data_IF_226338033683
#
_entry.id   IF_226338033683
#
_cell.length_a   1.000
_cell.length_b   1.000
_cell.length_c   1.000
_cell.angle_alpha   90.00
_cell.angle_beta   90.00
_cell.angle_gamma   90.00
#
_symmetry.space_group_name_H-M   'P 1'
#
loop_
_entity.id
_entity.type
_entity.pdbx_description
1 polymer ?
#
# COMPACT_ATOMS: atom_id res chain seq x y z
N UNK A 1 -25.65 18.40 82.69
CA UNK A 1 -24.75 17.58 82.09
C UNK A 1 -25.86 17.00 80.71
N UNK A 2 -26.85 16.77 80.37
CA UNK A 2 -27.20 16.02 79.35
C UNK A 2 -27.40 17.24 78.00
N UNK A 3 -26.94 18.58 78.16
CA UNK A 3 -27.24 19.17 77.33
C UNK A 3 -25.87 19.12 76.73
N UNK A 4 -24.80 18.85 77.09
CA UNK A 4 -23.31 19.07 76.79
C UNK A 4 -23.16 17.61 75.91
N UNK A 5 -23.91 16.57 76.16
CA UNK A 5 -24.00 15.21 75.77
C UNK A 5 -24.37 14.79 74.63
N UNK A 6 -25.58 15.72 74.86
CA UNK A 6 -26.64 15.78 73.07
C UNK A 6 -25.77 16.66 72.19
N UNK A 7 -25.20 17.63 72.40
CA UNK A 7 -23.94 18.49 71.73
C UNK A 7 -22.84 18.18 71.19
N UNK A 8 -22.20 17.17 71.88
CA UNK A 8 -21.11 16.14 71.06
C UNK A 8 -21.38 15.13 70.67
N UNK A 9 -22.56 14.63 70.52
CA UNK A 9 -23.11 13.39 69.87
C UNK A 9 -23.87 14.08 68.57
N UNK A 10 -23.80 15.42 67.90
CA UNK A 10 -24.31 16.10 67.06
C UNK A 10 -23.60 16.77 66.55
N UNK A 11 -22.30 16.95 67.14
CA UNK A 11 -21.05 17.20 66.42
C UNK A 11 -20.57 16.61 66.01
N UNK A 12 -20.17 15.44 66.84
CA UNK A 12 -19.33 14.00 66.06
C UNK A 12 -20.44 13.22 64.39
N UNK A 13 -21.65 13.51 64.62
CA UNK A 13 -22.41 13.14 63.51
C UNK A 13 -22.09 14.16 62.19
N UNK A 14 -22.57 15.29 62.53
CA UNK A 14 -22.04 16.48 61.22
C UNK A 14 -20.78 15.66 60.61
N UNK A 15 -19.92 15.85 61.65
CA UNK A 15 -18.03 15.60 60.89
C UNK A 15 -18.38 14.23 60.05
N UNK A 16 -18.97 13.33 60.74
CA UNK A 16 -18.86 12.21 59.79
C UNK A 16 -19.80 12.38 58.47
N UNK A 17 -20.73 12.64 58.72
CA UNK A 17 -21.79 13.10 57.08
C UNK A 17 -21.08 14.21 56.27
N UNK A 18 -20.20 15.70 56.86
CA UNK A 18 -19.23 15.98 55.94
C UNK A 18 -17.87 15.13 55.28
N UNK A 19 -17.05 14.45 56.25
CA UNK A 19 -16.20 13.42 55.41
C UNK A 19 -16.22 12.24 54.43
N UNK A 20 -17.89 12.04 54.86
CA UNK A 20 -18.42 11.09 53.59
C UNK A 20 -18.43 11.70 52.52
N UNK A 21 -19.22 12.81 52.50
CA UNK A 21 -19.56 13.77 51.31
C UNK A 21 -18.15 14.48 49.98
N UNK A 22 -17.36 14.78 51.42
CA UNK A 22 -15.95 15.14 51.05
C UNK A 22 -15.43 13.78 49.83
N UNK A 23 -15.35 12.48 50.53
CA UNK A 23 -14.86 11.67 49.93
C UNK A 23 -15.99 11.11 48.52
N UNK A 24 -16.89 11.41 48.38
CA UNK A 24 -18.01 10.79 47.55
C UNK A 24 -17.59 12.07 46.64
N UNK A 25 -17.08 13.63 46.68
CA UNK A 25 -16.67 14.06 45.75
C UNK A 25 -15.58 13.99 45.21
N UNK A 26 -14.50 13.46 45.63
CA UNK A 26 -13.37 13.06 45.27
C UNK A 26 -13.32 11.67 44.36
N UNK A 27 -14.04 11.18 44.88
CA UNK A 27 -14.39 9.51 44.17
C UNK A 27 -15.20 9.96 42.95
N UNK A 28 -16.43 11.10 42.80
CA UNK A 28 -16.89 11.56 41.69
C UNK A 28 -15.65 12.17 40.40
N UNK A 29 -14.46 13.11 41.46
CA UNK A 29 -13.19 13.39 40.13
C UNK A 29 -12.86 12.29 39.32
N UNK A 30 -12.34 11.38 40.38
CA UNK A 30 -11.34 10.32 40.02
C UNK A 30 -12.07 10.10 38.95
N UNK A 31 -13.40 9.18 39.29
CA UNK A 31 -14.25 8.62 38.30
C UNK A 31 -14.48 9.18 36.69
N UNK A 32 -14.84 10.92 37.31
CA UNK A 32 -14.66 11.41 35.26
C UNK A 32 -13.01 11.53 35.16
N UNK A 33 -12.32 11.22 35.77
CA UNK A 33 -10.83 11.48 35.24
C UNK A 33 -10.71 10.63 34.43
N UNK A 34 -10.99 8.80 35.10
CA UNK A 34 -11.63 7.17 34.43
C UNK A 34 -12.07 6.72 33.48
N UNK A 35 -13.14 7.72 33.45
CA UNK A 35 -13.60 7.50 32.32
C UNK A 35 -13.43 8.15 31.24
N UNK A 36 -12.85 9.85 31.16
CA UNK A 36 -12.30 10.16 30.03
C UNK A 36 -10.63 9.46 29.84
N UNK A 37 -10.17 9.25 30.23
CA UNK A 37 -8.83 8.21 30.33
C UNK A 37 -9.30 6.62 29.23
N UNK A 38 -10.55 6.40 29.98
CA UNK A 38 -10.76 5.12 29.25
C UNK A 38 -11.66 5.20 27.96
N UNK A 39 -12.26 6.59 27.58
CA UNK A 39 -12.50 7.05 26.27
C UNK A 39 -11.33 7.31 25.26
N UNK A 40 -10.33 7.78 25.90
CA UNK A 40 -9.18 8.26 24.87
C UNK A 40 -8.74 7.04 24.46
N UNK A 41 -7.82 6.08 25.29
CA UNK A 41 -7.62 4.79 25.29
C UNK A 41 -8.49 3.91 24.04
N UNK A 42 -9.40 4.08 24.85
CA UNK A 42 -10.41 3.29 23.89
C UNK A 42 -10.28 3.86 21.97
N UNK A 43 -10.32 4.85 21.85
CA UNK A 43 -9.87 5.54 20.35
C UNK A 43 -8.91 5.57 20.41
N UNK A 44 -7.56 5.59 20.72
CA UNK A 44 -6.13 5.13 20.33
C UNK A 44 -6.79 3.71 19.80
N UNK A 45 -7.12 2.68 20.38
CA UNK A 45 -6.81 1.54 20.69
C UNK A 45 -7.85 0.95 18.93
N UNK A 46 -9.17 1.71 18.65
CA UNK A 46 -9.40 1.63 17.81
C UNK A 46 -8.96 2.29 16.00
N UNK A 47 -8.11 3.30 16.88
CA UNK A 47 -7.55 3.65 15.47
C UNK A 47 -6.67 3.00 14.87
N UNK A 48 -5.79 2.48 16.13
CA UNK A 48 -4.77 1.40 15.70
C UNK A 48 -4.96 0.16 14.84
N UNK A 49 -6.24 -0.31 15.56
CA UNK A 49 -6.47 -1.61 14.89
C UNK A 49 -7.13 -1.44 13.53
N UNK A 50 -7.40 -0.16 13.32
CA UNK A 50 -7.91 0.16 11.53
C UNK A 50 -7.12 0.18 10.89
N UNK A 51 -5.55 0.90 11.36
CA UNK A 51 -4.65 0.98 10.86
C UNK A 51 -3.99 -0.43 10.41
N UNK A 52 -3.84 -1.12 11.53
CA UNK A 52 -3.06 -2.51 11.30
C UNK A 52 -4.15 -3.32 10.05
N UNK A 53 -5.81 -3.29 10.36
CA UNK A 53 -6.41 -4.07 9.65
C UNK A 53 -5.82 -3.24 8.22
N UNK A 54 -5.88 -2.66 8.14
CA UNK A 54 -5.51 -1.95 6.21
C UNK A 54 -4.21 -1.94 5.73
N UNK A 55 -3.26 -1.76 6.55
CA UNK A 55 -1.95 -2.69 6.32
C UNK A 55 -1.82 -3.91 6.11
N UNK A 56 -2.28 -4.80 6.84
CA UNK A 56 -2.49 -5.90 6.83
C UNK A 56 -3.32 -6.28 5.40
N UNK A 57 -4.37 -5.93 4.99
CA UNK A 57 -5.28 -5.41 3.84
C UNK A 57 -4.68 -5.27 2.55
N UNK A 58 -3.46 -4.47 3.05
CA UNK A 58 -2.21 -3.74 1.51
C UNK A 58 -1.39 -4.95 1.19
N UNK A 59 -0.98 -5.75 2.40
CA UNK A 59 0.14 -6.71 2.41
C UNK A 59 -0.27 -8.07 1.59
N UNK A 60 -1.74 -8.01 1.78
CA UNK A 60 -2.49 -9.28 1.36
C UNK A 60 -2.49 -9.07 -0.50
N UNK A 61 -3.17 -7.93 -0.35
CA UNK A 61 -3.14 -7.34 -2.06
C UNK A 61 -2.02 -7.53 -2.84
N UNK A 62 -0.56 -7.06 -1.86
CA UNK A 62 0.47 -6.46 -2.48
C UNK A 62 1.47 -8.49 -2.67
N UNK A 63 1.02 -9.14 -1.71
CA UNK A 63 1.61 -10.66 -1.72
C UNK A 63 0.78 -11.24 -2.98
N UNK A 64 -0.79 -10.89 -3.11
CA UNK A 64 -0.98 -11.33 -4.30
C UNK A 64 -0.88 -11.12 -5.55
N UNK A 65 -0.45 -9.79 -5.41
CA UNK A 65 0.18 -9.44 -7.27
C UNK A 65 1.65 -9.79 -7.27
N UNK A 66 2.31 -10.32 -6.09
CA UNK A 66 3.57 -11.06 -6.42
C UNK A 66 3.42 -12.06 -6.55
N UNK A 67 2.65 -12.79 -6.00
CA UNK A 67 1.91 -14.55 -6.83
C UNK A 67 1.83 -14.29 -8.39
N UNK A 68 0.51 -13.60 -8.36
CA UNK A 68 0.62 -13.46 -10.01
C UNK A 68 1.72 -13.20 -10.82
N UNK A 69 2.53 -12.47 -10.67
CA UNK A 69 3.64 -12.30 -11.51
C UNK A 69 4.68 -13.35 -11.25
N UNK A 70 5.20 -13.72 -10.21
CA UNK A 70 5.55 -14.59 -10.17
C UNK A 70 5.68 -15.85 -11.02
N UNK A 71 4.05 -16.41 -11.21
CA UNK A 71 3.67 -17.41 -11.34
C UNK A 71 3.97 -17.33 -13.13
N UNK A 72 3.75 -15.63 -13.80
CA UNK A 72 2.93 -16.16 -14.96
C UNK A 72 4.36 -15.82 -15.59
N UNK A 73 5.68 -15.30 -14.96
CA UNK A 73 7.09 -15.50 -15.37
C UNK A 73 7.12 -17.25 -15.26
N UNK A 74 7.10 -17.56 -14.22
CA UNK A 74 7.16 -19.09 -14.24
C UNK A 74 6.47 -19.88 -15.53
N UNK A 75 5.35 -19.80 -15.84
CA UNK A 75 4.49 -20.45 -17.18
C UNK A 75 4.66 -19.47 -18.16
N UNK A 76 5.79 -18.79 -18.47
CA UNK A 76 6.43 -17.75 -19.43
C UNK A 76 5.19 -17.16 -20.30
N UNK A 77 3.92 -16.59 -18.93
CA UNK A 77 3.56 -15.43 -19.47
C UNK A 77 3.63 -14.32 -19.42
N UNK A 78 4.17 -13.72 -20.39
CA UNK A 78 4.79 -11.76 -19.75
C UNK A 78 3.97 -11.61 -18.97
N UNK A 79 4.52 -10.29 -18.15
CA UNK A 79 3.90 -9.49 -17.09
C UNK A 79 2.96 -8.77 -17.44
N UNK A 80 2.80 -8.49 -18.47
CA UNK A 80 1.80 -7.88 -19.74
C UNK A 80 0.24 -8.59 -19.43
N UNK A 81 0.14 -9.48 -19.28
CA UNK A 81 -1.12 -10.43 -19.22
C UNK A 81 -1.69 -10.50 -18.13
N UNK A 82 -1.30 -10.22 -16.75
CA UNK A 82 -0.89 -9.61 -15.24
C UNK A 82 -1.38 -8.93 -14.46
N UNK A 83 -0.69 -7.62 -15.39
CA UNK A 83 -0.85 -6.15 -14.94
C UNK A 83 -2.10 -5.70 -15.85
N UNK A 84 -2.79 -6.65 -16.54
CA UNK A 84 -3.86 -5.63 -17.43
C UNK A 84 -5.14 -5.29 -16.42
N UNK A 85 -4.58 -5.55 -14.81
CA UNK A 85 -6.20 -4.92 -14.22
C UNK A 85 -5.89 -3.95 -12.97
N UNK A 86 -5.03 -3.32 -13.91
CA UNK A 86 -4.67 -1.40 -12.85
C UNK A 86 -4.24 -0.46 -13.77
N UNK A 87 -5.49 0.16 -14.30
CA UNK A 87 -5.17 1.26 -14.37
C UNK A 87 -6.31 2.20 -14.40
N UNK A 88 -6.72 3.11 -13.41
CA UNK A 88 -7.85 4.28 -13.81
C UNK A 88 -6.95 5.18 -14.51
N UNK A 89 -7.88 5.73 -15.38
CA UNK A 89 -7.06 6.40 -16.39
C UNK A 89 -6.29 7.06 -16.67
N UNK A 90 -4.66 6.84 -17.09
CA UNK A 90 -3.83 7.38 -16.53
C UNK A 90 -4.15 7.79 -18.32
N UNK A 91 -4.06 9.74 -18.39
CA UNK A 91 -3.82 10.18 -19.70
C UNK A 91 -2.91 9.66 -20.33
N UNK A 92 -3.49 9.93 -22.12
CA UNK A 92 -3.07 9.56 -22.91
C UNK A 92 -1.50 10.25 -23.13
N UNK A 93 -0.67 9.13 -23.01
CA UNK A 93 0.78 9.43 -22.91
C UNK A 93 1.19 9.89 -24.71
N UNK A 94 1.20 11.08 -24.80
CA UNK A 94 2.06 11.42 -26.88
C UNK A 94 2.98 10.09 -27.35
N UNK A 95 2.41 10.20 -28.49
CA UNK A 95 2.84 8.96 -29.07
C UNK A 95 4.66 9.03 -29.39
N UNK A 96 4.79 7.87 -29.02
CA UNK A 96 6.29 7.36 -28.43
C UNK A 96 7.18 7.73 -29.60
N UNK A 97 8.14 8.87 -29.04
CA UNK A 97 9.00 9.36 -30.09
C UNK A 97 9.84 8.67 -31.17
N UNK A 98 10.27 8.98 -32.18
CA UNK A 98 11.25 8.19 -32.87
C UNK A 98 12.89 7.48 -32.26
N UNK A 99 13.01 7.84 -31.09
CA UNK A 99 13.86 6.83 -30.26
C UNK A 99 13.79 5.93 -30.05
N UNK A 100 12.34 5.47 -29.89
CA UNK A 100 11.58 4.05 -29.28
C UNK A 100 11.32 3.44 -30.61
N UNK A 101 11.47 3.87 -31.72
CA UNK A 101 11.56 2.74 -33.43
C UNK A 101 12.98 2.68 -33.36
N UNK A 102 14.29 3.31 -33.00
CA UNK A 102 15.31 3.36 -33.00
C UNK A 102 15.83 2.36 -31.99
N UNK A 103 14.99 2.29 -30.67
CA UNK A 103 16.27 1.14 -30.10
C UNK A 103 14.90 0.22 -30.26
N UNK A 104 14.10 -0.01 -30.37
CA UNK A 104 13.66 -1.18 -30.85
C UNK A 104 14.17 -2.20 -32.25
N UNK A 105 14.21 -1.13 -32.87
CA UNK A 105 15.43 -1.75 -34.24
C UNK A 105 16.38 -2.24 -34.00
N UNK A 106 17.60 -2.06 -33.14
CA UNK A 106 18.44 -2.08 -31.96
C UNK A 106 18.38 -3.49 -31.41
N UNK A 107 17.05 -3.18 -30.63
CA UNK A 107 17.21 -4.60 -29.59
C UNK A 107 16.56 -5.41 -31.30
N UNK A 108 15.86 -5.35 -31.69
CA UNK A 108 15.70 -6.84 -33.41
C UNK A 108 16.64 -7.26 -33.72
N UNK A 109 17.72 -6.23 -34.07
CA UNK A 109 19.02 -6.65 -35.00
C UNK A 109 19.88 -7.29 -34.21
N UNK A 110 19.87 -7.15 -32.93
CA UNK A 110 21.26 -7.82 -32.31
C UNK A 110 20.24 -9.65 -31.47
N UNK A 111 19.28 -9.22 -31.40
CA UNK A 111 18.15 -10.74 -31.20
C UNK A 111 18.53 -11.85 -32.33
N UNK A 112 18.25 -11.16 -33.69
CA UNK A 112 18.17 -11.51 -35.28
C UNK A 112 19.63 -11.75 -35.91
N UNK A 113 20.22 -10.72 -35.80
CA UNK A 113 22.14 -11.30 -36.53
C UNK A 113 22.65 -11.95 -35.16
N UNK A 114 22.70 -11.88 -33.85
CA UNK A 114 23.74 -12.13 -32.90
C UNK A 114 23.96 -13.92 -33.04
N UNK A 115 24.37 -14.30 -32.90
CA UNK A 115 25.14 -15.80 -32.27
C UNK A 115 23.93 -16.53 -32.36
N UNK A 116 23.88 -17.55 -33.48
CA UNK A 116 22.69 -18.57 -32.90
C UNK A 116 21.68 -18.16 -33.05
N UNK A 117 21.12 -16.92 -33.84
CA UNK A 117 19.92 -16.30 -34.46
C UNK A 117 18.21 -16.32 -33.47
N UNK A 118 18.92 -16.30 -32.74
CA UNK A 118 17.52 -16.98 -31.37
C UNK A 118 16.53 -16.37 -32.11
N UNK A 119 15.81 -15.19 -32.28
CA UNK A 119 15.14 -14.99 -32.46
C UNK A 119 14.37 -14.55 -34.00
N UNK A 120 15.29 -15.33 -35.54
CA UNK A 120 15.16 -15.38 -36.49
C UNK A 120 13.90 -17.02 -36.93
N UNK A 121 12.96 -16.44 -37.49
CA UNK A 121 12.04 -17.88 -37.42
C UNK A 121 12.69 -18.70 -39.09
N UNK A 122 12.43 -19.81 -39.01
CA UNK A 122 12.44 -20.49 -40.47
C UNK A 122 11.96 -19.80 -41.73
N UNK A 123 11.15 -18.90 -41.55
CA UNK A 123 10.50 -18.06 -42.61
C UNK A 123 11.42 -16.83 -42.94
N UNK A 124 12.56 -16.49 -42.07
CA UNK A 124 13.41 -15.57 -41.62
C UNK A 124 12.78 -14.29 -41.17
N UNK A 125 11.71 -14.11 -40.97
CA UNK A 125 11.11 -12.84 -39.71
C UNK A 125 11.60 -12.98 -38.19
N UNK A 126 11.55 -11.56 -37.68
CA UNK A 126 12.02 -11.90 -36.31
C UNK A 126 10.77 -11.76 -35.57
N UNK A 127 10.74 -13.02 -34.55
CA UNK A 127 9.66 -13.41 -33.87
C UNK A 127 9.50 -12.35 -32.71
N UNK A 128 9.94 -11.27 -32.26
CA UNK A 128 9.95 -10.10 -31.62
C UNK A 128 8.70 -9.03 -32.61
N UNK A 129 8.81 -8.97 -33.47
CA UNK A 129 8.27 -7.63 -34.28
C UNK A 129 7.26 -8.40 -35.57
N UNK A 130 7.57 -9.55 -36.13
CA UNK A 130 7.01 -10.44 -36.86
C UNK A 130 7.19 -10.02 -38.32
N UNK A 131 8.41 -8.90 -38.60
CA UNK A 131 8.62 -8.52 -39.58
C UNK A 131 9.99 -9.37 -40.35
N UNK A 132 10.70 -8.82 -41.30
CA UNK A 132 11.68 -8.81 -41.74
C UNK A 132 12.86 -8.21 -41.09
N UNK A 133 13.72 -9.06 -40.59
CA UNK A 133 14.72 -8.32 -39.67
C UNK A 133 15.86 -7.32 -40.90
N UNK A 134 15.56 -6.32 -40.86
CA UNK A 134 16.49 -5.25 -41.76
C UNK A 134 17.83 -4.96 -40.74
N UNK A 135 18.58 -4.41 -41.08
CA UNK A 135 20.14 -4.07 -40.27
C UNK A 135 19.91 -2.97 -40.16
N UNK A 136 19.99 -1.91 -39.08
CA UNK A 136 20.30 -0.51 -38.60
C UNK A 136 21.77 -0.60 -39.45
N UNK A 137 21.81 0.12 -40.42
CA UNK A 137 23.02 0.62 -41.40
C UNK A 137 23.34 0.31 -42.24
N UNK A 138 21.62 -0.77 -43.20
CA UNK A 138 21.83 -0.80 -44.52
C UNK A 138 21.41 0.80 -45.10
N UNK A 139 20.16 1.13 -44.54
CA UNK A 139 19.06 2.78 -45.25
C UNK A 139 20.60 3.57 -45.32
N UNK A 140 22.04 3.75 -44.53
CA UNK A 140 22.33 4.66 -44.40
C UNK A 140 23.40 4.73 -45.80
N UNK A 141 23.70 3.03 -46.28
CA UNK A 141 24.56 3.16 -47.50
C UNK A 141 23.69 3.44 -48.51
N UNK A 142 22.03 3.07 -48.71
CA UNK A 142 21.08 3.52 -49.50
C UNK A 142 21.05 4.75 -50.19
N UNK A 143 21.45 5.77 -49.01
CA UNK A 143 21.37 6.93 -49.02
C UNK A 143 22.36 7.67 -49.82
N UNK A 144 23.88 6.84 -50.48
CA UNK A 144 25.13 7.38 -50.68
C UNK A 144 25.81 6.83 -51.76
N UNK A 145 24.74 6.00 -52.50
CA UNK A 145 24.92 5.77 -53.74
C UNK A 145 23.49 6.62 -54.83
#
# INVERSE_FOLDING_TARGET
MTQHSSTVVQQATCNEWTMARELAQEHGVLMRQIGGLQSRCTELLRSSSSRVAALEGENLRLRAELVLLRTSVFWGLGAATVLRRRSPAVRSRPPVEAGAREAQAVICQTGCVGHAHPWLDAEGQCRRSGQACDRVGDDAEALRS
#
